data_IF_742081043919
#
_entry.id   IF_742081043919
#
_cell.length_a   1.000
_cell.length_b   1.000
_cell.length_c   1.000
_cell.angle_alpha   90.00
_cell.angle_beta   90.00
_cell.angle_gamma   90.00
#
_symmetry.space_group_name_H-M   'P 1'
#
loop_
_entity.id
_entity.type
_entity.pdbx_description
1 polymer ?
#
# COMPACT_ATOMS: atom_id res chain seq x y z
N UNK A 1 60.44 41.16 8.09
CA UNK A 1 59.51 40.33 8.85
C UNK A 1 57.82 40.21 7.90
N UNK A 2 58.00 38.88 6.89
CA UNK A 2 57.07 38.82 6.17
C UNK A 2 55.68 37.97 6.43
N UNK A 3 54.72 38.58 6.49
CA UNK A 3 53.59 37.79 6.74
C UNK A 3 53.14 36.79 6.22
N UNK A 4 53.28 35.64 6.14
CA UNK A 4 52.83 34.89 5.58
C UNK A 4 50.95 34.26 6.04
N UNK A 5 50.66 34.66 4.46
CA UNK A 5 49.19 34.66 4.92
C UNK A 5 48.39 32.83 4.41
N UNK A 6 48.60 32.07 5.41
CA UNK A 6 47.86 31.00 5.07
C UNK A 6 46.52 30.84 5.04
N UNK A 7 46.24 30.87 3.74
CA UNK A 7 44.53 30.65 3.12
C UNK A 7 44.07 29.13 3.13
N UNK A 8 43.19 29.12 4.60
CA UNK A 8 42.97 27.65 4.78
C UNK A 8 41.40 27.28 3.67
N UNK A 9 42.25 26.35 2.47
CA UNK A 9 40.43 26.29 1.31
C UNK A 9 39.68 25.37 2.48
N UNK A 10 38.51 25.36 3.13
CA UNK A 10 37.77 25.08 3.31
C UNK A 10 37.07 24.11 2.35
N UNK A 11 37.33 23.10 1.38
CA UNK A 11 36.74 22.42 0.55
C UNK A 11 34.86 21.97 1.83
N UNK A 12 34.01 22.46 0.92
CA UNK A 12 32.64 22.17 1.64
C UNK A 12 32.11 20.59 0.50
N UNK A 13 32.20 20.05 0.82
CA UNK A 13 31.95 18.52 0.08
C UNK A 13 30.58 18.66 0.50
N UNK A 14 29.55 18.79 -0.29
CA UNK A 14 28.45 19.25 -0.95
C UNK A 14 28.17 17.65 -0.94
N UNK A 15 27.99 17.04 0.00
CA UNK A 15 27.18 15.11 -0.66
C UNK A 15 26.22 15.81 -0.76
N UNK A 16 25.39 15.68 -2.11
CA UNK A 16 24.26 15.57 -2.68
C UNK A 16 23.47 14.61 -2.30
N UNK A 17 22.68 14.66 -1.48
CA UNK A 17 21.47 13.61 -1.16
C UNK A 17 20.72 13.97 -2.01
N UNK A 18 21.12 12.31 -2.82
CA UNK A 18 20.07 12.25 -3.97
C UNK A 18 18.72 11.56 -3.35
N UNK A 19 17.86 12.54 -3.47
CA UNK A 19 16.56 11.97 -3.42
C UNK A 19 16.03 11.29 -3.77
N UNK A 20 15.53 10.16 -2.64
CA UNK A 20 15.34 8.92 -2.98
C UNK A 20 13.81 8.86 -3.44
N UNK A 21 13.89 7.90 -4.82
CA UNK A 21 12.29 8.02 -5.44
C UNK A 21 11.95 7.46 -5.03
N UNK A 22 10.29 7.92 -4.98
CA UNK A 22 9.16 6.99 -4.12
C UNK A 22 8.86 6.30 -5.19
N UNK A 23 8.64 4.99 -4.42
CA UNK A 23 7.72 4.04 -5.72
C UNK A 23 6.16 3.82 -5.63
N UNK A 24 5.97 4.46 -5.99
CA UNK A 24 4.39 4.57 -5.78
C UNK A 24 3.73 3.41 -6.42
N UNK A 25 4.40 2.16 -7.20
CA UNK A 25 3.75 1.40 -7.54
C UNK A 25 3.98 0.19 -6.73
N UNK A 26 4.70 0.14 -5.83
CA UNK A 26 5.60 -0.82 -4.97
C UNK A 26 4.80 -0.64 -3.55
N UNK A 27 4.43 -2.21 -3.52
CA UNK A 27 3.49 -3.14 -2.68
C UNK A 27 4.57 -3.81 -1.57
N UNK A 28 4.47 -3.44 -0.33
CA UNK A 28 5.18 -4.26 0.43
C UNK A 28 4.09 -5.27 1.34
N UNK A 29 4.27 -6.83 0.62
CA UNK A 29 3.20 -8.01 1.06
C UNK A 29 3.44 -8.36 2.02
N UNK A 30 2.90 -8.78 3.56
CA UNK A 30 2.85 -9.54 4.12
C UNK A 30 3.90 -8.34 4.92
N UNK A 31 4.14 -7.42 5.23
CA UNK A 31 4.73 -5.96 5.85
C UNK A 31 5.67 -6.32 7.32
N UNK A 32 4.35 -7.21 7.83
CA UNK A 32 4.63 -7.39 9.47
C UNK A 32 5.41 -8.75 9.10
N UNK A 33 5.83 -9.42 8.51
CA UNK A 33 6.70 -10.59 8.64
C UNK A 33 8.59 -9.98 7.79
N UNK A 34 8.05 -8.74 8.28
CA UNK A 34 9.91 -8.20 8.20
C UNK A 34 10.23 -7.81 9.79
N UNK A 35 11.51 -7.68 9.95
CA UNK A 35 12.13 -7.54 11.05
C UNK A 35 12.18 -5.84 11.48
N UNK A 36 11.36 -5.08 10.77
CA UNK A 36 11.05 -3.76 11.37
C UNK A 36 9.50 -3.16 10.50
N UNK A 37 8.66 -4.14 10.98
CA UNK A 37 7.36 -3.74 10.20
C UNK A 37 7.53 -2.06 9.86
N UNK A 38 6.70 -1.75 8.51
CA UNK A 38 6.41 -0.66 8.11
C UNK A 38 7.78 0.17 7.60
N UNK A 39 8.74 0.08 8.59
CA UNK A 39 9.81 0.73 8.17
C UNK A 39 11.13 -0.01 7.39
N UNK A 40 11.22 -1.18 7.17
CA UNK A 40 11.71 -1.80 6.29
C UNK A 40 11.19 -1.19 4.62
N UNK A 41 9.85 -1.70 4.83
CA UNK A 41 9.36 -0.71 3.39
C UNK A 41 9.54 0.38 3.03
N UNK A 42 9.49 1.60 4.04
CA UNK A 42 9.87 2.76 4.11
C UNK A 42 11.05 3.20 3.68
N UNK A 43 11.92 2.13 3.95
CA UNK A 43 13.26 2.53 4.05
C UNK A 43 13.76 2.32 2.22
N UNK A 44 12.84 1.18 1.52
CA UNK A 44 13.18 1.37 0.15
C UNK A 44 11.54 2.45 -0.64
N UNK A 45 11.14 3.00 0.45
CA UNK A 45 10.70 4.31 -0.80
C UNK A 45 9.24 3.59 -1.42
N UNK A 46 8.31 2.36 -0.44
CA UNK A 46 7.26 1.76 -1.04
C UNK A 46 6.51 2.64 -0.48
N UNK A 47 5.48 3.18 -1.33
CA UNK A 47 4.24 3.28 -1.46
C UNK A 47 2.80 2.77 -0.80
N UNK A 48 2.91 1.48 -0.34
CA UNK A 48 2.12 0.45 0.01
C UNK A 48 2.51 -0.18 0.87
N UNK A 49 1.74 -1.04 1.98
CA UNK A 49 1.72 -1.75 2.84
C UNK A 49 0.81 -2.66 3.25
N UNK A 50 1.30 -3.40 3.72
CA UNK A 50 -0.21 -4.87 3.84
C UNK A 50 0.28 -4.92 5.62
N UNK A 51 -0.97 -5.19 6.13
CA UNK A 51 -0.76 -5.47 7.49
C UNK A 51 -2.07 -6.50 6.93
N UNK A 52 -1.79 -7.74 8.01
CA UNK A 52 -3.29 -8.53 8.39
C UNK A 52 -3.38 -8.73 9.76
N UNK A 53 -5.37 -8.24 9.74
CA UNK A 53 -5.47 -8.09 11.50
C UNK A 53 -6.30 -9.26 11.61
N UNK A 54 -6.01 -9.33 13.11
CA UNK A 54 -7.21 -10.40 13.98
C UNK A 54 -7.80 -9.29 14.87
N UNK A 55 -9.17 -9.58 15.12
CA UNK A 55 -9.79 -8.98 16.36
C UNK A 55 -10.23 -10.18 17.24
N UNK A 56 -9.36 -9.68 17.89
CA UNK A 56 -9.06 -10.63 19.71
C UNK A 56 -9.41 -9.90 21.17
N UNK A 57 -10.64 -10.10 21.35
CA UNK A 57 -11.05 -9.74 23.34
C UNK A 57 -11.15 -7.94 22.78
N UNK A 58 -11.68 -7.35 21.35
CA UNK A 58 -11.55 -5.99 20.78
C UNK A 58 -10.24 -5.00 20.92
N UNK A 59 -9.06 -5.97 20.88
CA UNK A 59 -7.78 -5.57 20.19
C UNK A 59 -7.71 -6.24 18.91
N UNK A 60 -6.58 -5.14 18.12
CA UNK A 60 -6.49 -5.93 16.66
C UNK A 60 -4.82 -6.66 16.56
N UNK A 61 -4.85 -7.57 16.34
CA UNK A 61 -3.63 -7.93 16.34
C UNK A 61 -3.05 -8.37 14.84
N UNK A 62 -1.94 -8.02 14.87
CA UNK A 62 -1.12 -7.93 13.40
C UNK A 62 -0.27 -9.37 13.57
N UNK A 63 -0.68 -10.47 12.41
CA UNK A 63 -0.38 -11.62 12.10
C UNK A 63 -0.95 -12.25 11.07
N UNK A 64 -0.32 -13.04 10.23
CA UNK A 64 -0.73 -14.35 8.71
C UNK A 64 -1.91 -15.10 9.71
N UNK A 65 -1.37 -15.70 10.51
CA UNK A 65 -2.28 -16.68 11.33
C UNK A 65 -3.04 -16.36 12.52
N UNK A 66 -3.96 -16.90 13.36
CA UNK A 66 -4.54 -16.85 14.68
C UNK A 66 -3.13 -16.84 15.52
N UNK A 67 -3.07 -15.83 16.20
CA UNK A 67 -2.30 -15.58 17.44
C UNK A 67 -2.56 -15.66 18.72
N UNK A 68 -1.76 -16.20 19.85
CA UNK A 68 -2.32 -15.52 21.39
C UNK A 68 -2.35 -13.62 21.21
N UNK A 69 -2.79 -12.79 22.20
CA UNK A 69 -2.96 -11.89 22.68
C UNK A 69 -1.39 -11.26 22.58
N UNK A 70 -0.94 -10.85 22.25
CA UNK A 70 0.62 -10.13 22.45
C UNK A 70 0.46 -8.25 22.27
N UNK A 71 0.76 -8.04 22.76
CA UNK A 71 0.75 -6.07 23.11
C UNK A 71 1.88 -5.70 22.37
N UNK A 72 3.25 -7.01 22.04
CA UNK A 72 4.48 -6.05 20.91
C UNK A 72 4.09 -5.93 19.45
N UNK A 73 2.67 -7.03 18.94
CA UNK A 73 1.79 -7.12 17.58
C UNK A 73 1.12 -6.52 17.36
N UNK A 74 0.26 -5.96 18.12
CA UNK A 74 -1.02 -4.68 17.76
C UNK A 74 -0.90 -3.62 16.34
N UNK A 75 -1.76 -3.45 16.16
CA UNK A 75 -1.79 -2.72 14.98
C UNK A 75 -1.67 -1.28 15.19
N UNK A 76 -1.89 -0.71 16.07
CA UNK A 76 -1.47 0.76 16.94
C UNK A 76 -0.06 0.89 16.51
N UNK A 77 0.87 -0.24 17.40
CA UNK A 77 2.06 -0.03 17.48
C UNK A 77 3.22 -0.51 16.31
N UNK A 78 2.71 -1.07 15.77
CA UNK A 78 3.40 -1.62 14.57
C UNK A 78 2.87 -0.57 13.21
N UNK A 79 1.73 -0.35 12.93
CA UNK A 79 1.43 0.94 11.92
C UNK A 79 0.71 1.93 11.93
N UNK A 80 -0.25 2.05 12.89
CA UNK A 80 -0.80 3.57 13.54
C UNK A 80 0.33 4.68 13.69
N UNK A 81 0.61 4.56 15.21
CA UNK A 81 0.99 5.70 15.71
C UNK A 81 2.84 5.55 14.68
N UNK A 82 3.41 4.70 14.56
CA UNK A 82 4.57 5.20 13.74
C UNK A 82 4.50 6.09 12.86
N UNK A 83 3.25 5.93 11.86
CA UNK A 83 3.11 6.44 10.87
C UNK A 83 2.44 7.68 11.44
N UNK A 84 1.77 8.25 12.46
CA UNK A 84 1.18 9.53 13.03
C UNK A 84 2.29 10.21 13.00
N UNK A 85 3.35 9.70 13.69
CA UNK A 85 4.47 10.70 14.19
C UNK A 85 5.30 10.90 13.04
N UNK A 86 5.21 9.73 12.14
CA UNK A 86 6.32 9.82 10.84
C UNK A 86 5.33 11.36 9.85
N UNK A 87 4.57 11.12 9.94
CA UNK A 87 3.18 12.11 9.36
C UNK A 87 3.57 13.57 9.66
N UNK A 88 3.68 13.39 11.12
CA UNK A 88 3.90 14.46 11.72
C UNK A 88 5.22 15.08 11.14
N UNK A 89 6.60 14.62 11.66
CA UNK A 89 7.87 14.91 11.65
C UNK A 89 7.65 15.31 10.35
N UNK A 90 7.04 14.81 9.22
CA UNK A 90 7.37 15.15 7.33
C UNK A 90 6.15 16.23 7.29
N UNK A 91 5.71 17.14 7.85
CA UNK A 91 4.90 18.19 7.60
C UNK A 91 3.81 17.76 7.01
N UNK A 92 3.11 16.61 7.61
CA UNK A 92 1.98 16.16 6.77
C UNK A 92 1.66 14.90 6.04
N UNK A 93 2.93 14.39 5.80
CA UNK A 93 3.19 13.85 4.42
C UNK A 93 3.36 12.66 5.41
N UNK A 94 3.68 11.03 4.31
CA UNK A 94 4.34 9.89 4.58
C UNK A 94 5.75 10.37 3.82
N UNK A 95 5.78 10.63 3.05
CA UNK A 95 6.95 11.25 2.23
C UNK A 95 7.04 12.97 1.89
N UNK A 96 8.55 13.50 2.28
CA UNK A 96 7.90 14.84 2.02
C UNK A 96 7.56 15.66 0.98
N UNK A 97 8.26 14.78 -0.12
CA UNK A 97 8.34 15.08 -1.85
C UNK A 97 7.05 14.25 -2.01
N UNK A 98 6.35 13.48 -1.44
CA UNK A 98 5.46 13.04 -2.19
C UNK A 98 3.91 13.72 -2.74
N UNK A 99 3.39 14.45 -4.10
CA UNK A 99 2.38 14.26 -4.14
C UNK A 99 0.53 13.25 -3.75
N UNK A 100 1.05 12.27 -3.59
CA UNK A 100 0.21 10.74 -3.41
C UNK A 100 0.08 10.48 -2.30
N UNK A 101 -0.79 9.87 -1.58
CA UNK A 101 -1.38 9.24 -0.29
C UNK A 101 -0.25 7.87 -0.54
N UNK A 102 0.44 8.01 0.61
CA UNK A 102 1.11 6.17 1.33
C UNK A 102 -0.53 5.13 1.66
N UNK A 103 -0.35 4.12 0.89
CA UNK A 103 -1.31 2.93 0.97
C UNK A 103 -1.17 2.25 2.28
N UNK A 104 -1.89 2.77 2.57
CA UNK A 104 -1.93 1.09 4.15
C UNK A 104 -3.40 0.14 3.89
N UNK A 105 -3.00 -0.88 3.63
CA UNK A 105 -3.82 -1.95 3.22
C UNK A 105 -3.69 -2.56 4.39
N UNK A 106 -5.39 -3.36 4.58
CA UNK A 106 -5.74 -4.13 6.10
C UNK A 106 -6.62 -5.19 5.70
N UNK A 107 -5.61 -6.21 5.97
CA UNK A 107 -6.40 -7.51 5.23
C UNK A 107 -6.93 -8.20 6.65
N UNK A 108 -8.18 -8.31 6.40
CA UNK A 108 -9.33 -8.58 7.76
C UNK A 108 -9.20 -9.81 7.53
N UNK A 109 -8.64 -10.52 8.78
CA UNK A 109 -8.46 -12.24 9.14
C UNK A 109 -9.85 -12.70 9.16
N UNK A 110 -10.45 -11.86 10.16
CA UNK A 110 -11.84 -12.34 11.64
C UNK A 110 -12.87 -11.78 10.85
N UNK A 111 -14.13 -11.72 11.03
CA UNK A 111 -14.98 -10.89 10.88
C UNK A 111 -15.16 -8.89 10.77
N UNK A 112 -15.08 -8.85 9.86
CA UNK A 112 -14.93 -7.27 9.09
C UNK A 112 -15.61 -6.78 9.62
N UNK A 113 -17.10 -6.99 9.93
CA UNK A 113 -17.90 -5.86 10.36
C UNK A 113 -17.93 -5.93 12.22
N UNK A 114 -17.95 -7.12 12.38
CA UNK A 114 -17.03 -6.61 14.14
C UNK A 114 -16.03 -6.09 14.23
N UNK A 115 -15.00 -5.96 13.08
CA UNK A 115 -13.71 -5.46 13.36
C UNK A 115 -13.87 -3.30 13.65
N UNK A 116 -14.67 -3.35 12.50
CA UNK A 116 -15.20 -2.14 11.79
C UNK A 116 -15.13 -1.03 12.62
N UNK A 117 -16.05 -0.88 14.06
CA UNK A 117 -16.26 -0.06 14.48
C UNK A 117 -14.90 -0.10 15.78
N UNK A 118 -14.28 -0.93 15.73
CA UNK A 118 -12.77 -1.16 16.84
C UNK A 118 -11.88 -0.27 15.93
N UNK A 119 -11.75 -0.79 14.46
CA UNK A 119 -11.31 0.21 13.98
C UNK A 119 -10.95 1.72 13.62
N UNK A 120 -12.55 1.90 12.97
CA UNK A 120 -13.25 3.13 13.51
C UNK A 120 -12.88 4.30 14.90
N UNK A 121 -13.03 3.35 15.70
CA UNK A 121 -12.72 3.74 17.04
C UNK A 121 -11.33 4.23 17.14
N UNK A 122 -10.01 3.50 17.07
CA UNK A 122 -9.05 3.43 16.79
C UNK A 122 -8.29 4.61 15.66
N UNK A 123 -8.53 4.47 14.70
CA UNK A 123 -8.64 5.62 13.55
C UNK A 123 -8.98 7.31 13.60
N UNK A 124 -10.07 7.25 14.61
CA UNK A 124 -10.66 8.50 14.85
C UNK A 124 -10.31 9.90 15.30
N UNK A 125 -9.01 9.58 16.28
CA UNK A 125 -8.57 10.48 16.98
C UNK A 125 -7.18 11.51 15.62
N UNK A 126 -7.68 10.29 14.46
CA UNK A 126 -6.43 11.03 13.77
C UNK A 126 -6.37 10.75 12.12
N UNK A 127 -7.97 10.89 12.39
CA UNK A 127 -8.76 10.98 10.79
C UNK A 127 -8.31 12.14 9.77
N UNK A 128 -8.11 13.18 10.43
CA UNK A 128 -7.56 13.96 9.73
C UNK A 128 -6.28 13.86 9.11
N UNK A 129 -5.96 12.58 8.87
CA UNK A 129 -4.44 12.41 8.37
C UNK A 129 -4.84 11.35 6.84
N UNK A 130 -6.11 10.83 7.25
CA UNK A 130 -6.54 9.75 6.51
C UNK A 130 -7.33 10.73 5.43
N UNK A 131 -7.28 10.22 4.12
CA UNK A 131 -7.96 10.64 2.82
C UNK A 131 -9.24 10.38 3.16
N UNK A 132 -10.32 11.19 2.60
CA UNK A 132 -11.89 11.26 2.75
C UNK A 132 -12.56 11.12 1.54
N UNK A 133 -13.97 10.26 1.52
CA UNK A 133 -15.17 10.29 0.79
C UNK A 133 -15.77 11.68 1.27
N UNK A 134 -15.80 12.98 0.13
CA UNK A 134 -16.91 13.71 0.67
C UNK A 134 -17.53 13.81 -0.85
N UNK A 135 -18.78 14.15 -0.36
CA UNK A 135 -19.73 14.57 -1.73
C UNK A 135 -19.22 13.38 -3.09
N UNK A 136 -19.27 12.28 -3.24
CA UNK A 136 -18.83 11.43 -3.55
C UNK A 136 -17.25 11.41 -4.47
N UNK A 137 -16.49 12.64 -3.82
CA UNK A 137 -15.07 12.38 -4.48
C UNK A 137 -14.17 11.87 -3.03
N UNK A 138 -12.83 11.99 -3.84
CA UNK A 138 -11.90 11.19 -2.90
C UNK A 138 -11.25 12.51 -2.40
N UNK A 139 -11.13 13.20 -1.26
CA UNK A 139 -10.38 14.05 -0.65
C UNK A 139 -8.90 13.46 -0.35
N UNK A 140 -7.89 14.00 -1.13
CA UNK A 140 -6.44 13.09 -0.72
C UNK A 140 -5.89 13.70 0.69
N UNK A 141 -5.24 12.99 1.53
CA UNK A 141 -4.20 13.82 2.97
C UNK A 141 -3.50 12.43 2.82
N UNK A 142 -2.80 12.30 3.97
CA UNK A 142 -1.28 11.67 3.79
C UNK A 142 -1.58 10.64 3.70
N UNK A 143 -2.48 9.53 4.58
CA UNK A 143 -3.16 8.20 4.28
C UNK A 143 -3.85 7.71 3.10
N UNK A 144 -4.42 6.81 2.29
CA UNK A 144 -5.43 6.19 2.06
C UNK A 144 -5.24 4.70 2.61
N UNK A 145 -6.28 4.77 3.95
CA UNK A 145 -7.14 3.59 4.10
C UNK A 145 -7.99 2.57 3.72
N UNK A 146 -7.30 1.27 3.25
CA UNK A 146 -8.50 -0.03 2.79
C UNK A 146 -8.05 -1.16 3.54
N UNK A 147 -9.51 -1.65 3.08
CA UNK A 147 -9.57 -3.31 3.53
C UNK A 147 -9.67 -4.27 2.81
N UNK A 148 -9.19 -5.00 2.66
CA UNK A 148 -9.28 -6.36 1.77
C UNK A 148 -9.69 -7.58 2.91
N UNK A 149 -9.60 -8.85 2.08
CA UNK A 149 -9.77 -10.12 3.17
C UNK A 149 -11.73 -9.96 3.43
N UNK A 150 -11.86 -10.43 4.48
CA UNK A 150 -13.15 -10.70 5.34
C UNK A 150 -13.89 -8.71 5.16
N UNK A 151 -13.56 -7.92 4.72
CA UNK A 151 -13.92 -7.03 4.55
C UNK A 151 -15.70 -6.50 4.93
N UNK A 152 -15.70 -5.17 5.92
CA UNK A 152 -17.21 -4.70 6.23
C UNK A 152 -17.89 -4.81 4.85
N UNK A 153 -18.17 -4.78 4.15
CA UNK A 153 -18.75 -4.57 2.95
C UNK A 153 -19.83 -3.68 2.66
N UNK A 154 -20.59 -4.09 3.52
CA UNK A 154 -21.97 -3.31 4.06
C UNK A 154 -21.96 -2.27 4.69
N UNK A 155 -20.95 -2.19 6.03
CA UNK A 155 -20.88 -0.93 6.35
C UNK A 155 -20.21 0.14 5.84
N UNK A 156 -19.51 -0.05 4.97
CA UNK A 156 -18.66 0.76 4.28
C UNK A 156 -19.50 1.07 3.30
N UNK A 157 -20.32 0.55 2.99
CA UNK A 157 -21.44 0.82 1.61
C UNK A 157 -22.21 1.84 2.19
N UNK A 158 -22.61 1.61 3.28
CA UNK A 158 -23.63 2.36 4.58
C UNK A 158 -23.07 3.40 4.69
N UNK A 159 -22.10 3.93 4.18
CA UNK A 159 -21.24 5.37 4.92
C UNK A 159 -21.48 6.25 4.37
N UNK A 160 -21.61 7.31 4.31
CA UNK A 160 -21.41 8.91 3.29
C UNK A 160 -19.93 9.64 4.03
N UNK A 161 -19.19 9.99 3.65
CA UNK A 161 -18.01 10.81 4.45
C UNK A 161 -16.74 9.58 4.89
N UNK A 162 -16.79 8.99 4.24
CA UNK A 162 -16.08 7.87 5.39
C UNK A 162 -14.27 7.98 4.94
N UNK A 163 -13.58 7.39 5.63
CA UNK A 163 -12.20 7.42 5.48
C UNK A 163 -11.62 6.33 5.70
N UNK A 164 -12.56 5.17 5.25
CA UNK A 164 -11.98 3.61 5.50
C UNK A 164 -12.62 3.48 4.01
N UNK A 165 -11.36 2.46 3.15
CA UNK A 165 -12.35 1.99 1.63
C UNK A 165 -12.30 0.73 1.82
N UNK A 166 -12.71 0.15 0.31
CA UNK A 166 -12.97 -1.25 0.31
C UNK A 166 -11.40 -1.37 -0.71
N UNK A 167 -10.69 -2.91 -0.21
CA UNK A 167 -10.64 -3.68 -1.74
C UNK A 167 -11.48 -4.02 -2.74
N UNK A 168 -11.51 -4.00 -3.86
CA UNK A 168 -12.76 -4.84 -4.61
C UNK A 168 -12.22 -5.70 -5.04
N UNK A 169 -13.20 -6.77 -5.95
CA UNK A 169 -12.40 -7.52 -7.01
C UNK A 169 -13.14 -7.22 -8.08
N UNK A 170 -12.40 -8.57 -9.41
CA UNK A 170 -12.85 -8.31 -10.83
C UNK A 170 -14.26 -8.28 -10.72
N UNK A 171 -15.16 -9.11 -10.26
CA UNK A 171 -16.25 -9.36 -10.68
C UNK A 171 -17.45 -8.06 -9.59
N UNK A 172 -16.28 -6.92 -8.84
CA UNK A 172 -17.06 -5.71 -8.74
C UNK A 172 -17.09 -4.61 -10.12
N UNK A 173 -15.90 -4.72 -10.86
CA UNK A 173 -15.78 -4.20 -12.36
C UNK A 173 -17.43 -4.21 -12.80
N UNK A 174 -17.73 -3.02 -13.46
CA UNK A 174 -18.99 -2.91 -13.79
C UNK A 174 -20.46 -2.55 -13.34
N UNK A 175 -19.93 -2.70 -11.86
CA UNK A 175 -21.58 -2.61 -10.69
C UNK A 175 -21.26 -0.95 -10.68
N UNK A 176 -20.61 -0.12 -11.32
CA UNK A 176 -20.86 1.24 -10.52
C UNK A 176 -20.62 1.63 -9.21
N UNK A 177 -19.68 1.05 -8.44
CA UNK A 177 -19.48 1.44 -6.91
C UNK A 177 -17.98 2.30 -7.65
N UNK A 178 -18.08 3.65 -7.04
CA UNK A 178 -16.90 4.54 -7.25
C UNK A 178 -15.97 4.44 -6.59
N UNK A 179 -15.09 4.56 -7.43
CA UNK A 179 -13.37 5.10 -6.77
C UNK A 179 -13.43 5.82 -5.53
N UNK A 180 -14.42 6.38 -4.97
CA UNK A 180 -13.74 7.20 -3.77
C UNK A 180 -14.70 6.38 -2.87
N UNK A 181 -15.28 5.03 -3.49
CA UNK A 181 -15.49 4.26 -2.35
C UNK A 181 -14.56 2.52 -2.39
N UNK A 182 -14.42 2.33 -3.31
CA UNK A 182 -13.30 1.01 -4.15
C UNK A 182 -12.21 1.82 -4.66
N UNK A 183 -11.16 2.23 -4.35
CA UNK A 183 -10.33 2.98 -4.96
C UNK A 183 -9.05 2.08 -5.77
N UNK A 184 -9.30 0.53 -5.45
CA UNK A 184 -8.51 -0.73 -5.12
C UNK A 184 -9.24 -1.56 -6.02
N UNK A 185 -8.95 -2.47 -6.86
CA UNK A 185 -9.51 -3.90 -7.52
C UNK A 185 -7.85 -4.64 -7.53
N UNK A 186 -8.33 -6.25 -6.48
CA UNK A 186 -7.25 -6.47 -6.49
C UNK A 186 -7.62 -8.29 -6.47
N UNK A 187 -7.13 -8.81 -6.95
CA UNK A 187 -7.36 -10.61 -7.18
C UNK A 187 -6.75 -11.49 -7.64
N UNK A 188 -7.24 -12.67 -7.78
CA UNK A 188 -6.45 -13.94 -7.57
C UNK A 188 -5.20 -13.94 -8.97
N UNK A 189 -4.45 -13.67 -9.32
CA UNK A 189 -3.67 -14.20 -10.33
C UNK A 189 -3.86 -15.63 -10.51
N UNK A 190 -3.66 -16.49 -10.57
CA UNK A 190 -3.59 -17.78 -10.57
C UNK A 190 -5.12 -18.22 -11.22
N UNK A 191 -6.48 -17.84 -10.24
CA UNK A 191 -7.47 -17.87 -10.70
C UNK A 191 -7.88 -17.56 -11.83
N UNK A 192 -7.65 -16.33 -12.32
CA UNK A 192 -7.96 -15.47 -13.67
C UNK A 192 -7.11 -15.62 -15.14
N UNK A 193 -5.70 -15.67 -14.86
CA UNK A 193 -4.60 -15.87 -15.79
C UNK A 193 -3.95 -17.18 -15.71
N UNK A 194 -3.42 -17.55 -14.59
CA UNK A 194 -2.69 -18.80 -14.12
C UNK A 194 -1.66 -19.48 -15.13
N UNK A 195 -1.02 -18.22 -15.74
CA UNK A 195 0.17 -18.70 -16.58
C UNK A 195 1.17 -18.28 -15.54
N UNK A 196 2.45 -20.00 -15.06
CA UNK A 196 3.58 -19.69 -14.56
C UNK A 196 4.79 -19.96 -15.11
N UNK A 197 4.84 -18.71 -15.69
CA UNK A 197 6.21 -18.14 -16.42
C UNK A 197 7.01 -19.37 -17.20
N UNK A 198 6.51 -20.66 -17.94
CA UNK A 198 7.06 -20.93 -18.89
C UNK A 198 6.95 -20.87 -20.17
N UNK A 199 7.96 -20.67 -20.85
CA UNK A 199 7.60 -19.77 -22.35
C UNK A 199 6.99 -18.87 -22.18
N UNK A 200 6.61 -18.04 -23.53
CA UNK A 200 5.86 -17.01 -23.64
C UNK A 200 4.50 -17.24 -22.87
N UNK A 201 4.06 -16.16 -22.72
CA UNK A 201 2.41 -15.44 -22.31
C UNK A 201 1.71 -16.44 -23.30
N UNK A 202 0.90 -16.97 -23.22
CA UNK A 202 -0.56 -17.50 -24.36
C UNK A 202 -1.33 -15.83 -24.67
N UNK A 203 -0.90 -15.10 -25.88
CA UNK A 203 -1.82 -14.26 -26.18
C UNK A 203 -3.51 -13.70 -25.41
N UNK A 204 -4.16 -14.67 -25.73
CA UNK A 204 -5.15 -14.67 -24.94
C UNK A 204 -5.50 -14.32 -23.53
N UNK A 205 -4.39 -14.72 -22.84
CA UNK A 205 -3.73 -14.97 -21.27
C UNK A 205 -3.67 -13.49 -21.01
N UNK A 206 -2.57 -12.90 -21.77
CA UNK A 206 -2.37 -11.72 -22.06
C UNK A 206 -3.59 -10.67 -22.25
N UNK A 207 -4.43 -10.52 -23.50
CA UNK A 207 -5.34 -9.71 -23.67
C UNK A 207 -6.14 -9.89 -22.52
N UNK A 208 -6.28 -10.85 -22.05
CA UNK A 208 -7.57 -11.06 -20.94
C UNK A 208 -6.97 -10.32 -19.47
N UNK A 209 -5.62 -10.32 -19.46
CA UNK A 209 -5.20 -9.35 -18.24
C UNK A 209 -5.20 -7.65 -18.39
N UNK A 210 -4.95 -7.62 -19.50
CA UNK A 210 -4.92 -6.20 -20.23
C UNK A 210 -6.39 -5.27 -20.33
N UNK A 211 -7.17 -6.53 -20.39
CA UNK A 211 -8.84 -6.35 -19.98
C UNK A 211 -8.93 -5.60 -19.06
N UNK A 212 -8.87 -6.21 -18.37
CA UNK A 212 -9.12 -6.34 -16.24
C UNK A 212 -8.25 -4.94 -15.85
N UNK A 213 -7.00 -4.73 -16.19
CA UNK A 213 -6.52 -3.41 -16.04
C UNK A 213 -7.20 -2.50 -16.47
N UNK A 214 -7.20 -2.50 -18.22
CA UNK A 214 -8.46 -1.36 -18.57
C UNK A 214 -9.41 -1.19 -18.12
N UNK A 215 -10.48 -1.80 -17.86
CA UNK A 215 -11.52 -2.08 -16.99
C UNK A 215 -11.53 -0.62 -15.76
N UNK A 216 -11.08 -1.63 -14.97
CA UNK A 216 -10.33 -0.58 -13.69
C UNK A 216 -9.90 0.44 -13.91
N UNK A 217 -9.23 0.36 -14.81
CA UNK A 217 -8.53 2.40 -15.15
C UNK A 217 -9.80 3.04 -15.35
N UNK A 218 -10.53 2.79 -16.32
CA UNK A 218 -12.23 3.17 -16.74
C UNK A 218 -12.36 3.59 -15.91
N UNK A 219 -12.32 2.97 -14.68
CA UNK A 219 -13.40 3.13 -13.43
C UNK A 219 -12.70 4.50 -12.63
N UNK A 220 -11.55 4.48 -13.04
CA UNK A 220 -10.66 5.19 -11.97
C UNK A 220 -10.36 5.25 -10.79
N UNK A 221 -9.75 3.45 -11.08
CA UNK A 221 -9.42 2.47 -10.00
C UNK A 221 -7.37 2.49 -10.19
N UNK A 222 -7.63 1.74 -8.80
CA UNK A 222 -6.12 1.13 -9.38
C UNK A 222 -6.03 -0.33 -8.88
N UNK A 223 -5.32 -1.08 -9.66
CA UNK A 223 -5.35 -2.80 -9.87
C UNK A 223 -3.94 -3.47 -9.34
N UNK A 224 -4.57 -4.49 -8.79
CA UNK A 224 -3.71 -5.61 -8.08
C UNK A 224 -3.50 -6.89 -8.75
N UNK A 225 -2.62 -7.33 -8.77
CA UNK A 225 -2.70 -9.40 -8.71
C UNK A 225 -2.01 -9.36 -7.53
N UNK A 226 -3.11 -10.27 -6.80
CA UNK A 226 -2.12 -11.46 -5.89
C UNK A 226 -2.09 -12.89 -6.45
N UNK A 227 -1.02 -13.37 -5.45
CA UNK A 227 -1.35 -15.29 -5.77
C UNK A 227 -0.06 -15.47 -6.79
N UNK A 228 0.28 -14.41 -7.31
CA UNK A 228 1.15 -14.59 -8.92
C UNK A 228 2.52 -15.00 -8.16
N UNK A 229 3.34 -15.72 -9.16
CA UNK A 229 4.71 -16.21 -8.78
C UNK A 229 5.69 -14.71 -8.19
N UNK A 230 6.44 -14.98 -7.48
CA UNK A 230 6.91 -13.55 -6.48
C UNK A 230 8.24 -13.83 -7.67
N UNK A 231 8.57 -13.49 -8.71
CA UNK A 231 10.04 -13.46 -9.29
C UNK A 231 10.01 -12.20 -10.40
N UNK A 232 11.51 -11.47 -10.87
CA UNK A 232 11.45 -10.57 -11.48
C UNK A 232 10.76 -10.58 -13.32
N UNK A 233 10.60 -11.88 -13.39
CA UNK A 233 9.67 -12.12 -14.60
C UNK A 233 8.27 -11.43 -14.84
N UNK A 234 7.72 -11.72 -13.63
CA UNK A 234 6.29 -11.44 -13.27
C UNK A 234 6.40 -9.96 -12.93
N UNK A 235 6.98 -9.71 -12.32
CA UNK A 235 7.14 -7.85 -11.65
C UNK A 235 7.26 -7.10 -12.71
N UNK A 236 8.31 -7.65 -14.12
CA UNK A 236 8.63 -7.03 -15.19
C UNK A 236 7.31 -6.97 -16.22
N UNK A 237 6.71 -7.98 -16.40
CA UNK A 237 5.49 -8.20 -16.76
C UNK A 237 4.44 -7.15 -16.36
N UNK A 238 4.08 -7.23 -15.03
CA UNK A 238 2.90 -6.36 -14.27
C UNK A 238 3.25 -5.06 -14.45
N UNK A 239 4.42 -4.45 -14.83
CA UNK A 239 5.30 -3.31 -14.64
C UNK A 239 4.77 -2.68 -16.58
N UNK A 240 5.18 -3.86 -16.92
CA UNK A 240 5.01 -3.16 -18.69
C UNK A 240 3.55 -3.49 -19.03
N UNK A 241 2.82 -4.46 -18.32
CA UNK A 241 1.19 -4.18 -18.42
C UNK A 241 0.41 -3.15 -17.87
N UNK A 242 0.96 -1.96 -16.97
CA UNK A 242 0.56 -1.29 -16.37
C UNK A 242 -0.31 -1.99 -15.14
N UNK A 243 -0.24 -2.74 -14.26
CA UNK A 243 -0.17 -2.98 -12.74
C UNK A 243 -0.18 -1.86 -11.90
N UNK A 244 -0.53 -1.44 -11.26
CA UNK A 244 -0.29 -0.03 -10.15
C UNK A 244 -0.01 -0.57 -8.75
N UNK A 245 -0.32 -1.91 -8.53
CA UNK A 245 0.18 -1.99 -7.32
C UNK A 245 1.15 -3.53 -7.26
N UNK A 246 2.31 -3.59 -7.14
CA UNK A 246 3.21 -4.44 -7.43
C UNK A 246 3.68 -5.09 -5.88
N UNK A 247 3.09 -6.22 -5.56
CA UNK A 247 3.71 -6.67 -4.31
C UNK A 247 4.79 -7.73 -4.42
N UNK A 248 5.68 -7.22 -3.38
CA UNK A 248 6.82 -7.94 -3.23
C UNK A 248 6.94 -8.51 -1.45
N UNK A 249 7.57 -9.94 -1.56
CA UNK A 249 8.32 -10.30 -0.61
C UNK A 249 9.63 -9.86 -0.44
N UNK A 250 10.38 -10.02 -1.34
CA UNK A 250 12.02 -9.00 -1.32
C UNK A 250 11.75 -7.66 -1.97
N UNK A 251 11.48 -6.72 -0.93
CA UNK A 251 11.40 -5.31 -1.28
C UNK A 251 12.87 -4.90 -2.08
N UNK A 252 13.76 -5.12 -1.28
CA UNK A 252 15.25 -4.87 -2.62
C UNK A 252 15.15 -5.36 -3.90
N UNK A 253 15.20 -6.43 -4.29
CA UNK A 253 14.62 -6.96 -5.63
C UNK A 253 13.45 -6.28 -6.19
N UNK A 254 12.68 -5.96 -5.87
CA UNK A 254 11.57 -5.05 -6.38
C UNK A 254 11.83 -3.49 -6.66
N UNK A 255 12.47 -3.11 -5.70
CA UNK A 255 13.11 -1.97 -5.58
C UNK A 255 14.25 -1.37 -7.11
N UNK A 256 14.93 -2.82 -6.74
CA UNK A 256 16.33 -2.69 -8.06
C UNK A 256 15.33 -2.64 -9.25
N UNK A 257 14.47 -3.30 -9.70
CA UNK A 257 13.71 -3.56 -10.38
C UNK A 257 12.78 -2.19 -11.08
N UNK A 258 12.47 -1.54 -10.40
CA UNK A 258 11.90 -0.60 -10.49
C UNK A 258 12.99 0.75 -10.90
N UNK A 259 14.03 0.46 -10.39
CA UNK A 259 14.68 2.01 -10.57
C UNK A 259 15.27 1.58 -11.82
N UNK A 260 15.57 0.41 -12.41
CA UNK A 260 15.56 -0.30 -13.86
C UNK A 260 14.65 -1.03 -14.45
N UNK A 261 13.27 -0.26 -15.03
CA UNK A 261 12.26 -0.56 -15.32
C UNK A 261 12.84 -1.28 -16.77
#
# INVERSE_FOLDING_TARGET
>A
MKLKVIILLISLLSSSIEAQTIHYNAFSHNDYERPRPLFDALSFQFNCVEADLWLIDGELYVSHDSVAPNPDITFEKLYLLPLVERIKKNGGKVYPDSDRPFYLMVDCKTDGEAMYPVLKKKLKPYESLFCHEKDGKLQESAVLFYLSGRSPRKAIAAETNRFIFLDGTIEDLGKGIPAAQMPVISDNYSKYIGWKGQGEIPAEKLEKMREYIRQTHAEGKLFRWWGAPDTPLFKKLFIKEGVDLIGADDLKALSLILQNP
#
